data_IF_521349625216
#
_entry.id   IF_521349625216
#
_cell.length_a   1.000
_cell.length_b   1.000
_cell.length_c   1.000
_cell.angle_alpha   90.00
_cell.angle_beta   90.00
_cell.angle_gamma   90.00
#
_symmetry.space_group_name_H-M   'P 1'
#
loop_
_entity.id
_entity.type
_entity.pdbx_description
1 polymer ?
#
# COMPACT_ATOMS: atom_id res chain seq x y z
N UNK A 1 6.24 3.94 5.19
CA UNK A 1 6.53 3.57 4.24
C UNK A 1 5.36 2.66 3.57
N UNK A 2 5.28 2.78 2.21
CA UNK A 2 4.55 2.82 1.57
C UNK A 2 4.89 2.25 0.14
N UNK A 3 4.94 0.36 -0.20
CA UNK A 3 5.91 -0.05 -0.73
C UNK A 3 5.53 0.47 -2.70
N UNK A 4 5.86 0.91 -3.19
CA UNK A 4 5.33 0.80 -4.98
C UNK A 4 5.68 -0.65 -5.26
N UNK A 5 4.82 -0.43 -6.71
CA UNK A 5 4.76 -1.38 -6.78
C UNK A 5 5.82 -1.30 -8.18
N UNK A 6 6.60 -2.89 -7.95
CA UNK A 6 7.62 -3.26 -8.91
C UNK A 6 7.30 -3.49 -10.95
N UNK A 7 7.43 -2.46 -11.01
CA UNK A 7 7.87 -2.60 -12.77
C UNK A 7 8.64 -2.68 -13.30
N UNK A 8 10.17 -2.26 -12.70
CA UNK A 8 11.26 -2.87 -13.11
C UNK A 8 12.18 -3.29 -11.90
N UNK A 9 12.91 -4.19 -12.28
CA UNK A 9 14.08 -4.92 -11.30
C UNK A 9 14.58 -3.84 -10.84
N UNK A 10 15.35 -3.16 -9.59
CA UNK A 10 16.26 -2.64 -8.95
C UNK A 10 17.00 -2.67 -9.26
N UNK A 11 18.70 -2.03 -9.68
CA UNK A 11 19.88 -2.03 -9.60
C UNK A 11 20.16 -2.97 -8.36
N UNK A 12 21.20 -3.39 -8.63
CA UNK A 12 21.96 -4.08 -7.32
C UNK A 12 21.24 -4.72 -6.42
N UNK A 13 20.14 -5.88 -7.12
CA UNK A 13 19.16 -6.59 -5.87
C UNK A 13 19.58 -7.06 -5.35
N UNK A 14 20.74 -8.59 -5.67
CA UNK A 14 21.30 -8.90 -4.45
C UNK A 14 21.83 -8.33 -3.45
N UNK A 15 22.48 -7.32 -3.55
CA UNK A 15 22.97 -6.32 -2.55
C UNK A 15 22.81 -5.55 -1.79
N UNK A 16 21.55 -4.88 -2.49
CA UNK A 16 21.02 -3.32 -1.60
C UNK A 16 19.61 -3.90 -1.30
N UNK A 17 19.26 -5.05 -1.31
CA UNK A 17 17.86 -5.52 -0.83
C UNK A 17 17.76 -6.94 0.09
N UNK A 18 16.65 -6.59 0.73
CA UNK A 18 15.98 -7.74 1.08
C UNK A 18 14.47 -8.19 0.56
N UNK A 19 14.67 -9.48 0.84
CA UNK A 19 13.17 -9.76 0.36
C UNK A 19 12.68 -10.76 1.29
N UNK A 20 11.14 -10.60 1.54
CA UNK A 20 10.77 -11.93 2.29
C UNK A 20 8.82 -12.03 1.43
N UNK A 21 8.36 -12.94 1.78
CA UNK A 21 7.18 -13.71 1.48
C UNK A 21 5.98 -12.39 2.53
N UNK A 22 5.20 -11.51 1.84
CA UNK A 22 4.48 -10.95 1.93
C UNK A 22 3.32 -11.71 2.72
N UNK A 23 2.96 -11.29 4.17
CA UNK A 23 1.33 -11.88 4.30
C UNK A 23 0.44 -11.47 3.69
N UNK A 24 -0.49 -12.15 3.33
CA UNK A 24 -2.07 -11.19 3.06
C UNK A 24 -2.48 -11.03 4.24
N UNK A 25 -3.45 -10.33 4.23
CA UNK A 25 -4.22 -9.25 5.27
C UNK A 25 -4.21 -7.70 5.32
N UNK A 26 -4.73 -7.13 6.51
CA UNK A 26 -4.40 -5.50 6.86
C UNK A 26 -3.40 -5.26 7.12
N UNK A 27 -3.19 -4.41 6.55
CA UNK A 27 -1.56 -3.64 6.92
C UNK A 27 -1.83 -2.49 8.16
N UNK A 28 -1.49 -2.30 8.64
CA UNK A 28 -1.76 -1.47 10.06
C UNK A 28 -0.23 -1.30 10.79
N UNK A 29 -0.44 -0.19 11.77
CA UNK A 29 0.39 0.08 12.61
C UNK A 29 0.04 -0.35 13.56
N UNK A 30 0.52 -0.91 14.42
CA UNK A 30 0.27 -1.28 16.35
C UNK A 30 0.92 -0.38 16.78
N UNK A 31 0.46 0.40 17.71
CA UNK A 31 0.90 1.39 19.04
C UNK A 31 0.55 0.75 20.46
N UNK A 32 1.65 0.81 21.03
CA UNK A 32 1.74 0.05 22.48
C UNK A 32 1.77 1.19 23.43
N UNK A 33 0.65 1.73 24.26
CA UNK A 33 1.10 2.81 25.31
C UNK A 33 0.18 2.69 26.23
N UNK A 34 0.15 3.41 27.66
CA UNK A 34 -0.73 3.36 28.64
C UNK A 34 -1.23 2.14 29.36
N UNK A 35 -0.72 1.04 28.94
CA UNK A 35 -1.10 -0.31 29.13
C UNK A 35 -2.26 -0.98 28.08
N UNK A 36 -2.00 -0.71 27.12
CA UNK A 36 -3.04 -0.97 26.38
C UNK A 36 -2.03 -0.91 24.86
N UNK A 37 -2.78 -1.53 23.68
CA UNK A 37 -2.53 -1.53 22.52
C UNK A 37 -3.39 -1.34 21.46
N UNK A 38 -3.30 -0.70 20.49
CA UNK A 38 -3.86 -0.12 19.21
C UNK A 38 -3.61 -0.13 17.94
N UNK A 39 -4.32 -1.23 17.20
CA UNK A 39 -4.25 -1.51 15.53
C UNK A 39 -4.84 -0.21 14.72
N UNK A 40 -4.19 0.31 13.81
CA UNK A 40 -4.79 1.15 12.63
C UNK A 40 -4.47 1.01 11.61
N UNK A 41 -5.84 0.70 10.29
CA UNK A 41 -5.49 0.85 9.11
C UNK A 41 -4.53 2.03 8.47
N UNK A 42 -4.23 2.38 7.55
CA UNK A 42 -3.48 3.25 6.74
C UNK A 42 -4.42 4.54 6.71
N UNK A 43 -5.89 4.20 6.45
CA UNK A 43 -7.02 5.55 6.77
C UNK A 43 -7.64 6.07 7.85
N UNK A 44 -6.44 5.51 9.15
CA UNK A 44 -6.67 5.74 10.42
C UNK A 44 -7.88 4.84 10.99
N UNK A 45 -8.38 4.09 10.91
CA UNK A 45 -9.68 3.24 11.47
C UNK A 45 -8.53 2.34 12.16
N UNK A 46 -9.47 2.21 13.32
CA UNK A 46 -9.20 1.26 14.16
C UNK A 46 -9.92 0.08 13.94
N UNK A 47 -8.63 -0.95 14.04
CA UNK A 47 -9.12 -2.29 13.86
C UNK A 47 -9.28 -2.63 15.00
N UNK A 48 -8.40 -3.39 16.18
CA UNK A 48 -8.80 -3.42 17.15
C UNK A 48 -8.11 -2.85 18.29
N UNK A 49 -8.69 -2.76 19.97
CA UNK A 49 -7.64 -2.67 20.78
C UNK A 49 -7.86 -3.56 22.29
N UNK A 50 -6.53 -3.66 22.21
CA UNK A 50 -6.42 -5.18 23.20
C UNK A 50 -5.51 -4.98 23.73
N UNK A 51 -4.83 -5.80 25.03
CA UNK A 51 -3.94 -5.83 25.53
C UNK A 51 -2.67 -6.61 25.14
N UNK A 52 -1.54 -6.47 25.34
CA UNK A 52 -0.37 -7.10 24.56
C UNK A 52 0.97 -7.06 25.94
N UNK A 53 1.57 -8.34 25.01
CA UNK A 53 2.71 -8.48 25.73
C UNK A 53 3.90 -7.27 25.56
N UNK A 54 3.52 -6.70 24.24
CA UNK A 54 4.36 -5.46 23.93
C UNK A 54 4.62 -4.77 24.66
N UNK A 55 6.10 -3.74 24.63
CA UNK A 55 5.96 -2.77 25.99
C UNK A 55 5.09 -1.78 26.28
N UNK A 56 4.57 -1.50 26.97
CA UNK A 56 3.41 -0.57 27.68
C UNK A 56 2.42 -1.08 26.91
N UNK A 57 2.04 -2.37 26.39
CA UNK A 57 0.97 -3.01 25.99
C UNK A 57 -0.03 -3.36 26.66
N UNK A 58 -0.09 -3.73 27.84
CA UNK A 58 -1.08 -4.08 29.05
C UNK A 58 -0.86 -4.06 30.52
N UNK A 59 -1.80 -3.97 31.19
CA UNK A 59 -1.76 -3.13 32.93
C UNK A 59 -1.08 -4.55 33.25
N UNK A 60 0.00 -4.78 33.76
CA UNK A 60 0.62 -5.85 34.75
C UNK A 60 0.98 -5.34 35.73
N UNK A 61 1.10 -6.24 36.87
CA UNK A 61 2.02 -5.53 37.98
C UNK A 61 3.12 -5.63 38.05
N UNK A 62 3.80 -6.71 36.87
CA UNK A 62 5.51 -6.05 37.21
C UNK A 62 6.03 -5.34 35.97
N UNK A 63 5.41 -4.29 35.70
CA UNK A 63 5.29 -3.17 34.60
C UNK A 63 6.45 -1.82 35.27
N UNK A 64 7.14 -2.36 35.45
CA UNK A 64 7.76 -1.54 35.88
C UNK A 64 8.95 -0.21 35.06
N UNK A 65 8.05 0.02 33.80
CA UNK A 65 8.76 0.51 32.90
C UNK A 65 8.04 2.11 33.47
N UNK A 66 8.95 2.84 32.29
CA UNK A 66 8.81 4.43 31.97
C UNK A 66 7.60 4.67 31.60
N UNK A 67 6.74 5.38 32.38
CA UNK A 67 5.34 5.87 32.13
C UNK A 67 5.00 6.53 30.95
N UNK A 68 5.75 7.06 30.29
CA UNK A 68 5.97 7.64 29.07
C UNK A 68 6.47 7.04 27.76
N UNK A 69 6.83 5.74 27.40
CA UNK A 69 7.67 4.78 26.90
C UNK A 69 6.13 4.15 25.98
N UNK A 70 6.15 4.03 24.66
CA UNK A 70 5.37 3.79 24.11
C UNK A 70 6.35 2.75 22.48
N UNK A 71 5.32 1.98 21.98
CA UNK A 71 6.29 0.87 20.51
C UNK A 71 5.29 1.44 19.59
N UNK A 72 5.78 1.28 18.37
CA UNK A 72 4.88 1.66 17.03
C UNK A 72 5.68 0.93 16.08
N UNK A 73 4.67 -0.49 15.96
CA UNK A 73 5.22 -1.59 14.80
C UNK A 73 4.67 -1.17 13.42
N UNK A 74 4.84 -1.95 12.19
CA UNK A 74 4.11 -1.76 11.00
C UNK A 74 3.80 -3.24 10.77
N UNK A 75 2.68 -3.48 10.65
CA UNK A 75 1.88 -5.19 11.20
C UNK A 75 1.50 -5.39 9.52
N UNK A 76 1.09 -6.80 9.16
CA UNK A 76 -0.11 -6.95 8.91
C UNK A 76 -0.68 -8.30 9.08
N UNK A 77 -2.20 -7.47 9.59
CA UNK A 77 -2.49 -8.65 10.79
C UNK A 77 -3.24 -9.63 9.50
N UNK A 78 -3.04 -10.85 9.94
CA UNK A 78 -3.81 -11.84 9.04
C UNK A 78 -5.26 -12.58 9.77
N UNK A 79 -6.05 -12.69 9.34
CA UNK A 79 -6.98 -13.00 10.12
C UNK A 79 -7.58 -14.46 10.48
N UNK A 80 -6.96 -15.05 9.00
CA UNK A 80 -7.70 -16.57 9.51
C UNK A 80 -6.57 -17.20 10.83
N UNK A 81 -5.84 -16.95 11.29
CA UNK A 81 -4.49 -17.31 12.40
C UNK A 81 -4.20 -16.37 13.53
N UNK A 82 -5.51 -14.82 13.16
CA UNK A 82 -5.46 -13.86 13.99
C UNK A 82 -4.03 -13.48 14.68
N UNK A 83 -3.00 -13.51 13.71
CA UNK A 83 -1.39 -13.22 14.15
C UNK A 83 -1.23 -11.80 13.40
N UNK A 84 -0.35 -10.89 14.42
CA UNK A 84 -0.30 -9.76 13.99
C UNK A 84 1.66 -9.85 13.20
N UNK A 85 1.68 -10.41 12.21
CA UNK A 85 2.76 -10.33 11.09
C UNK A 85 3.55 -9.22 11.20
N UNK A 86 4.52 -9.05 11.80
CA UNK A 86 5.37 -7.28 11.80
C UNK A 86 6.24 -7.64 11.05
N UNK A 87 6.53 -6.32 10.28
CA UNK A 87 7.61 -6.70 8.65
C UNK A 87 8.76 -5.14 9.22
N UNK A 88 7.85 -4.44 10.30
CA UNK A 88 8.88 -3.56 10.62
C UNK A 88 8.55 -2.64 11.87
N UNK A 89 9.52 -1.73 12.53
CA UNK A 89 9.13 -1.59 13.95
C UNK A 89 10.02 -0.28 13.55
N UNK A 90 9.22 0.86 13.95
CA UNK A 90 9.31 2.38 13.27
C UNK A 90 9.82 3.03 15.36
N UNK A 91 9.16 2.33 16.16
CA UNK A 91 9.34 3.00 17.16
C UNK A 91 9.49 1.63 18.53
N UNK A 92 10.68 1.62 19.57
CA UNK A 92 10.38 0.80 20.37
C UNK A 92 10.60 1.43 21.58
N UNK A 93 9.66 1.60 23.04
CA UNK A 93 9.99 1.89 24.20
C UNK A 93 10.47 3.38 24.15
N UNK A 94 9.90 4.12 23.25
CA UNK A 94 10.57 5.75 22.66
C UNK A 94 11.52 5.83 22.01
N UNK A 95 12.49 4.77 21.95
CA UNK A 95 13.95 5.11 20.71
C UNK A 95 12.80 5.02 19.47
N UNK A 96 12.67 6.46 18.74
CA UNK A 96 12.37 6.70 17.71
C UNK A 96 13.75 5.95 16.52
N UNK A 97 12.86 5.07 15.96
CA UNK A 97 14.15 4.33 14.49
C UNK A 97 13.74 5.04 12.89
N UNK A 98 13.13 6.10 12.74
CA UNK A 98 12.74 6.87 11.56
C UNK A 98 14.21 6.84 10.65
N UNK A 99 15.08 7.53 11.64
CA UNK A 99 15.99 8.07 11.27
C UNK A 99 17.33 6.52 10.84
N UNK A 100 16.94 5.73 11.41
CA UNK A 100 17.63 4.07 11.44
C UNK A 100 17.37 3.47 9.71
N UNK A 101 18.44 3.22 9.37
CA UNK A 101 18.47 1.84 7.51
C UNK A 101 17.43 0.66 7.83
N UNK A 102 16.72 -0.10 7.19
CA UNK A 102 15.97 -0.94 6.96
C UNK A 102 17.03 -2.22 8.07
N UNK A 103 18.07 -2.45 7.45
CA UNK A 103 19.28 -3.45 8.09
C UNK A 103 18.77 -3.50 9.43
N UNK A 104 19.45 -2.25 9.95
CA UNK A 104 19.26 -1.86 11.44
C UNK A 104 18.26 -2.08 11.84
N UNK A 105 16.84 -1.68 11.73
CA UNK A 105 15.33 -1.95 12.20
C UNK A 105 15.03 -3.52 12.36
N UNK A 106 15.57 -3.96 10.93
CA UNK A 106 14.97 -5.81 10.95
C UNK A 106 15.76 -6.20 12.00
N UNK A 107 17.21 -6.36 12.42
CA UNK A 107 17.93 -6.55 12.80
C UNK A 107 17.27 -6.06 14.31
N UNK A 108 16.95 -4.78 14.93
CA UNK A 108 16.38 -4.43 16.35
C UNK A 108 15.53 -5.32 16.40
N UNK A 109 14.47 -5.17 15.51
CA UNK A 109 13.58 -6.13 15.60
C UNK A 109 13.53 -7.32 16.23
N UNK A 110 14.09 -8.39 15.10
CA UNK A 110 14.43 -9.61 15.48
C UNK A 110 14.84 -9.77 16.79
N UNK A 111 16.02 -9.33 17.43
CA UNK A 111 16.16 -9.28 18.69
C UNK A 111 15.35 -8.78 20.31
N UNK A 112 14.60 -7.38 19.40
CA UNK A 112 13.75 -6.69 20.55
C UNK A 112 12.68 -7.58 20.85
N UNK A 113 11.72 -8.24 19.68
CA UNK A 113 10.86 -8.89 20.32
C UNK A 113 11.03 -10.32 20.41
N UNK A 114 11.41 -10.70 20.20
CA UNK A 114 12.16 -11.99 20.91
C UNK A 114 12.60 -11.94 22.36
N UNK A 115 12.75 -10.71 22.76
CA UNK A 115 12.95 -10.51 24.22
C UNK A 115 11.72 -9.89 25.22
N UNK A 116 10.29 -9.99 24.49
CA UNK A 116 8.92 -10.05 25.07
C UNK A 116 8.32 -11.06 24.51
N UNK A 117 7.14 -11.67 25.40
CA UNK A 117 6.40 -12.30 25.27
C UNK A 117 5.10 -12.69 24.00
N UNK A 118 5.60 -11.41 23.40
CA UNK A 118 4.71 -11.29 21.72
C UNK A 118 4.04 -12.46 21.08
N UNK A 119 5.02 -13.09 20.97
CA UNK A 119 5.06 -14.60 20.27
C UNK A 119 4.67 -15.86 21.34
N UNK A 120 4.16 -15.60 21.72
CA UNK A 120 3.49 -16.29 23.13
C UNK A 120 1.83 -16.86 23.05
N UNK A 121 1.58 -18.20 23.15
CA UNK A 121 0.01 -17.83 22.80
C UNK A 121 -0.57 -16.82 23.56
N UNK A 122 -1.85 -16.74 22.65
CA UNK A 122 -2.58 -15.78 23.42
C UNK A 122 -3.28 -15.90 24.99
N UNK A 123 -3.09 -14.94 25.68
CA UNK A 123 -3.54 -14.96 27.32
C UNK A 123 -4.27 -13.86 27.44
N UNK A 124 -4.84 -13.98 28.97
CA UNK A 124 -5.79 -12.50 29.59
C UNK A 124 -5.34 -11.34 29.24
N UNK A 125 -3.67 -10.73 29.34
CA UNK A 125 -3.07 -10.23 28.94
C UNK A 125 -2.58 -9.72 27.56
N UNK A 126 -2.39 -10.72 26.43
CA UNK A 126 -2.24 -11.03 25.33
C UNK A 126 -2.92 -11.64 24.71
N UNK A 127 -3.82 -10.55 23.66
CA UNK A 127 -4.92 -11.26 23.11
C UNK A 127 -4.74 -11.76 21.80
N UNK A 128 -3.47 -10.92 20.98
CA UNK A 128 -3.58 -11.41 19.64
C UNK A 128 -1.61 -11.96 20.05
N UNK A 129 -1.20 -13.14 19.10
CA UNK A 129 0.23 -13.07 18.48
C UNK A 129 0.76 -12.22 17.77
N UNK A 130 2.05 -12.14 18.06
CA UNK A 130 3.13 -11.81 16.95
C UNK A 130 3.79 -12.06 16.31
N UNK A 131 4.32 -12.03 15.21
CA UNK A 131 5.39 -13.01 14.64
C UNK A 131 6.21 -12.38 13.56
N UNK A 132 7.68 -12.72 13.59
CA UNK A 132 8.15 -11.96 12.64
C UNK A 132 8.47 -12.92 11.52
N UNK A 133 8.29 -12.21 10.01
CA UNK A 133 8.49 -12.13 9.03
C UNK A 133 9.63 -12.51 8.29
N UNK A 134 10.25 -14.23 7.70
CA UNK A 134 11.67 -14.11 7.58
C UNK A 134 12.20 -13.35 6.06
N UNK A 135 12.77 -12.75 6.77
CA UNK A 135 13.64 -11.72 5.85
C UNK A 135 14.74 -12.47 5.35
N UNK A 136 15.06 -12.57 3.67
CA UNK A 136 16.45 -12.97 3.34
C UNK A 136 16.88 -12.17 2.78
N UNK A 137 18.22 -12.01 2.14
CA UNK A 137 19.21 -11.51 1.44
C UNK A 137 18.51 -11.78 -0.58
N UNK A 138 18.60 -10.99 -1.08
CA UNK A 138 18.08 -11.11 -2.65
C UNK A 138 19.02 -11.96 -3.75
N UNK A 139 20.30 -13.24 -2.81
CA UNK A 139 20.23 -13.97 -3.65
C UNK A 139 19.70 -14.97 -4.15
N UNK A 140 20.12 -16.13 -4.58
CA UNK A 140 19.10 -17.48 -5.56
C UNK A 140 18.21 -17.60 -4.48
N UNK A 141 19.26 -18.15 -3.39
CA UNK A 141 18.40 -19.23 -2.26
C UNK A 141 17.78 -18.28 -1.71
N UNK A 142 17.53 -16.48 -1.02
CA UNK A 142 16.60 -16.15 -0.50
C UNK A 142 15.53 -15.77 -1.00
N UNK A 143 15.68 -15.37 -2.75
CA UNK A 143 14.43 -15.14 -3.22
C UNK A 143 13.67 -16.63 -3.34
N UNK A 144 14.31 -17.07 -3.80
CA UNK A 144 13.62 -19.12 -3.60
C UNK A 144 12.85 -19.05 -2.26
N UNK A 145 13.41 -18.85 -1.22
CA UNK A 145 12.89 -19.04 0.15
C UNK A 145 11.47 -18.09 0.03
N UNK A 146 12.22 -17.54 -0.37
CA UNK A 146 10.61 -16.05 -0.50
C UNK A 146 9.54 -16.59 -1.45
N UNK A 147 9.91 -16.67 -1.86
CA UNK A 147 9.02 -17.08 -3.29
C UNK A 147 7.82 -18.45 -3.11
N UNK A 148 8.85 -19.49 -2.92
CA UNK A 148 8.39 -20.77 -2.79
C UNK A 148 8.58 -21.56 -2.08
N UNK A 149 8.97 -20.91 -0.74
CA UNK A 149 9.22 -21.39 1.17
C UNK A 149 8.21 -21.46 1.63
N UNK A 150 7.55 -22.27 2.03
CA UNK A 150 6.89 -22.65 2.76
C UNK A 150 6.74 -21.52 3.83
N UNK A 151 5.56 -21.18 4.06
CA UNK A 151 5.25 -19.88 5.39
C UNK A 151 3.51 -20.22 6.12
N UNK A 152 3.66 -19.79 7.53
CA UNK A 152 2.40 -20.35 8.03
C UNK A 152 1.58 -19.74 7.82
N UNK A 153 1.14 -18.61 6.52
CA UNK A 153 -0.02 -17.60 6.02
C UNK A 153 -0.12 -17.85 5.13
N UNK A 154 -1.15 -17.21 4.59
CA UNK A 154 -1.22 -17.33 2.92
C UNK A 154 -0.84 -16.24 2.38
N UNK A 155 0.33 -16.44 1.24
CA UNK A 155 1.25 -15.09 0.79
C UNK A 155 0.30 -14.31 0.00
N UNK A 156 0.51 -12.96 -0.03
CA UNK A 156 0.27 -11.92 -1.03
C UNK A 156 0.92 -11.24 -1.51
N UNK A 157 2.33 -11.60 -2.42
CA UNK A 157 3.15 -11.32 -3.24
C UNK A 157 4.43 -11.57 -2.24
N UNK A 158 5.31 -10.61 -2.82
CA UNK A 158 6.80 -10.67 -2.15
C UNK A 158 6.97 -9.02 -1.91
N UNK A 159 7.95 -8.78 -0.61
CA UNK A 159 8.17 -7.75 -0.47
C UNK A 159 9.52 -7.30 -0.52
N UNK A 160 10.33 -6.28 -0.88
CA UNK A 160 11.41 -5.89 -0.82
C UNK A 160 11.92 -4.89 -0.74
N UNK A 161 13.20 -4.58 -0.13
CA UNK A 161 13.35 -3.65 0.84
C UNK A 161 14.89 -3.13 0.52
N UNK A 162 15.03 -1.40 0.44
CA UNK A 162 16.25 -1.33 0.25
C UNK A 162 17.35 -1.12 1.49
N UNK A 163 17.98 -2.02 1.72
CA UNK A 163 18.77 -2.18 3.33
C UNK A 163 19.47 -0.77 3.69
N UNK A 164 19.37 0.26 3.04
CA UNK A 164 19.72 1.35 3.32
C UNK A 164 18.75 2.96 3.63
N UNK A 165 17.68 1.70 3.57
CA UNK A 165 16.04 2.72 3.63
C UNK A 165 16.09 3.02 4.75
N UNK A 166 15.60 4.64 5.19
CA UNK A 166 14.96 4.92 6.89
C UNK A 166 13.44 4.97 6.17
N UNK A 167 13.07 4.69 7.49
CA UNK A 167 11.36 4.58 7.33
C UNK A 167 10.40 5.97 7.37
N UNK A 168 10.36 6.49 5.82
CA UNK A 168 9.64 7.45 5.61
C UNK A 168 8.25 7.36 5.31
N UNK A 169 7.07 8.00 5.74
CA UNK A 169 5.83 7.83 5.67
C UNK A 169 5.63 8.48 4.16
N UNK A 170 4.67 7.59 3.91
CA UNK A 170 4.42 7.78 1.94
C UNK A 170 4.74 6.99 1.27
N UNK A 171 4.54 6.72 0.17
CA UNK A 171 5.09 6.11 -1.26
C UNK A 171 6.26 6.08 -1.15
N UNK A 172 7.22 4.97 -1.45
CA UNK A 172 9.00 5.48 -1.55
C UNK A 172 9.27 4.28 -2.77
N UNK A 173 9.81 4.62 -3.58
CA UNK A 173 10.48 3.41 -4.30
C UNK A 173 11.76 2.55 -3.64
N UNK A 174 12.27 3.29 -2.16
CA UNK A 174 13.07 2.18 -1.61
C UNK A 174 12.34 1.20 -0.97
N UNK A 175 10.68 0.66 -0.75
CA UNK A 175 10.34 -0.70 -1.11
C UNK A 175 9.75 -0.68 -2.18
N UNK A 176 9.47 -1.78 -2.48
CA UNK A 176 8.88 -2.36 -3.72
C UNK A 176 7.82 -3.45 -3.57
N UNK A 177 6.86 -3.59 -3.60
CA UNK A 177 5.65 -5.36 -3.82
C UNK A 177 5.83 -5.60 -5.04
N UNK A 178 5.78 -7.05 -5.37
CA UNK A 178 5.80 -7.75 -6.72
C UNK A 178 4.67 -8.97 -6.41
N UNK A 179 3.91 -8.93 -7.29
CA UNK A 179 3.03 -10.10 -7.36
C UNK A 179 2.89 -10.82 -8.94
N UNK A 180 2.78 -12.31 -8.18
CA UNK A 180 2.39 -13.14 -9.36
C UNK A 180 1.23 -14.22 -9.00
N UNK A 181 0.70 -15.67 -10.04
CA UNK A 181 -0.33 -15.88 -9.41
C UNK A 181 0.25 -17.15 -8.35
N UNK A 182 1.01 -17.26 -8.72
CA UNK A 182 1.85 -18.30 -7.92
C UNK A 182 2.07 -17.85 -6.53
N UNK A 183 2.32 -16.69 -5.94
CA UNK A 183 2.66 -16.28 -4.63
C UNK A 183 1.24 -14.79 -4.47
N UNK A 184 0.34 -14.57 -5.14
CA UNK A 184 -1.04 -14.05 -4.91
C UNK A 184 -2.27 -14.52 -5.28
N UNK A 185 -3.79 -14.47 -4.21
CA UNK A 185 -4.79 -14.60 -5.26
C UNK A 185 -5.01 -13.46 -5.80
N UNK A 186 -4.86 -12.07 -5.23
CA UNK A 186 -4.77 -11.06 -6.02
C UNK A 186 -3.82 -10.31 -6.86
N UNK A 187 -3.46 -10.45 -8.10
CA UNK A 187 -2.25 -10.27 -9.02
C UNK A 187 -3.05 -9.01 -9.49
N UNK A 188 -4.32 -9.37 -10.15
CA UNK A 188 -4.85 -8.33 -11.17
C UNK A 188 -6.25 -7.90 -10.35
N UNK A 189 -6.32 -6.34 -9.86
CA UNK A 189 -7.92 -5.52 -9.38
C UNK A 189 -8.78 -6.68 -9.90
N UNK A 190 -9.67 -6.57 -8.89
CA UNK A 190 -11.00 -7.42 -8.79
C UNK A 190 -12.45 -6.49 -8.66
N UNK A 191 -13.60 -6.38 -9.34
CA UNK A 191 -14.80 -5.50 -8.92
C UNK A 191 -15.42 -6.40 -7.03
N UNK A 192 -16.42 -5.59 -7.02
CA UNK A 192 -16.83 -6.09 -5.74
C UNK A 192 -17.56 -7.47 -5.77
N UNK A 193 -17.30 -8.39 -6.67
CA UNK A 193 -18.09 -9.43 -7.19
C UNK A 193 -16.82 -10.36 -6.99
N UNK A 194 -15.37 -10.20 -7.29
CA UNK A 194 -14.41 -10.58 -7.30
C UNK A 194 -13.87 -11.21 -8.58
N UNK A 195 -14.25 -9.96 -9.51
CA UNK A 195 -14.29 -11.16 -10.97
C UNK A 195 -12.93 -9.85 -11.58
N UNK A 196 -12.77 -10.16 -12.47
CA UNK A 196 -11.45 -9.47 -12.71
C UNK A 196 -12.20 -8.65 -13.96
N UNK A 197 -12.01 -7.08 -14.12
CA UNK A 197 -12.72 -6.75 -14.93
C UNK A 197 -12.21 -6.77 -16.46
N UNK A 198 -12.26 -6.82 -17.58
CA UNK A 198 -12.09 -6.50 -19.31
C UNK A 198 -10.72 -5.74 -19.35
N UNK A 199 -11.66 -3.93 -18.74
CA UNK A 199 -10.28 -3.15 -19.20
C UNK A 199 -10.03 -2.45 -17.68
N UNK A 200 -8.78 -2.44 -17.42
CA UNK A 200 -8.24 -2.00 -16.24
C UNK A 200 -8.91 -0.74 -15.65
N UNK A 201 -9.27 -0.83 -14.46
CA UNK A 201 -9.84 0.14 -13.89
C UNK A 201 -9.06 1.23 -13.14
N UNK A 202 -9.17 1.90 -12.28
CA UNK A 202 -8.04 3.59 -11.82
C UNK A 202 -8.48 4.14 -10.99
N UNK A 203 -7.98 4.80 -9.70
CA UNK A 203 -8.83 5.39 -8.97
C UNK A 203 -7.86 6.79 -8.83
N UNK A 204 -8.31 7.63 -9.33
CA UNK A 204 -7.58 9.29 -9.50
C UNK A 204 -8.20 9.80 -8.61
N UNK A 205 -7.91 11.03 -7.65
CA UNK A 205 -8.35 12.13 -7.05
C UNK A 205 -7.74 13.09 -8.71
N UNK A 206 -9.49 14.38 -8.20
CA UNK A 206 -9.62 15.33 -8.78
C UNK A 206 -8.85 16.50 -8.14
N UNK A 207 -8.43 17.23 -8.33
CA UNK A 207 -7.72 18.69 -8.13
C UNK A 207 -8.59 19.69 -8.46
N UNK A 208 -8.37 21.12 -8.21
CA UNK A 208 -9.03 21.91 -7.84
C UNK A 208 -8.81 22.32 -9.62
N UNK A 209 -7.97 22.33 -10.07
CA UNK A 209 -8.35 23.09 -11.73
C UNK A 209 -8.49 22.06 -12.80
N UNK A 210 -9.06 21.09 -12.44
CA UNK A 210 -10.28 19.87 -13.00
C UNK A 210 -9.24 18.73 -13.58
N UNK A 211 -7.16 18.54 -13.29
CA UNK A 211 -6.61 17.82 -13.44
C UNK A 211 -6.83 16.47 -12.78
N UNK A 212 -6.86 14.98 -13.14
CA UNK A 212 -6.93 13.61 -12.22
C UNK A 212 -5.51 13.76 -12.22
N UNK A 213 -5.18 12.84 -10.77
CA UNK A 213 -3.99 13.02 -10.33
C UNK A 213 -3.74 11.46 -9.64
N UNK A 214 -2.62 10.80 -9.49
CA UNK A 214 -2.47 9.44 -8.59
C UNK A 214 -2.06 10.42 -7.29
N UNK A 215 -1.46 9.48 -6.09
CA UNK A 215 -1.52 9.61 -5.20
C UNK A 215 0.15 9.88 -4.71
N UNK A 216 0.91 9.67 -5.69
CA UNK A 216 2.69 10.06 -5.58
C UNK A 216 2.81 11.21 -5.07
N UNK A 217 4.18 11.60 -4.74
CA UNK A 217 4.41 12.90 -4.44
C UNK A 217 6.14 13.53 -5.34
N UNK A 218 5.43 14.18 -6.19
CA UNK A 218 4.44 15.18 -6.72
C UNK A 218 3.52 14.06 -7.21
N UNK A 219 2.37 14.22 -7.04
CA UNK A 219 1.07 13.97 -8.07
C UNK A 219 1.16 13.83 -9.40
N UNK A 220 1.54 12.02 -10.17
CA UNK A 220 1.37 12.28 -11.65
C UNK A 220 0.03 12.59 -12.24
N UNK A 221 -0.24 13.51 -13.33
CA UNK A 221 -1.04 13.85 -14.16
C UNK A 221 -2.18 13.03 -14.97
N UNK A 222 -2.58 12.37 -14.95
CA UNK A 222 -3.35 11.18 -16.11
C UNK A 222 -4.05 12.26 -17.20
N UNK A 223 -5.14 12.99 -16.70
CA UNK A 223 -5.43 13.71 -17.39
C UNK A 223 -6.41 14.98 -16.65
N UNK A 224 -7.00 16.25 -17.51
CA UNK A 224 -7.73 17.21 -16.96
C UNK A 224 -9.29 17.12 -17.64
N UNK A 225 -9.88 16.96 -16.47
CA UNK A 225 -11.92 16.80 -16.52
C UNK A 225 -11.83 18.49 -17.50
N UNK A 226 -12.67 17.84 -18.74
CA UNK A 226 -13.76 19.55 -18.69
C UNK A 226 -14.49 20.17 -17.96
N UNK A 227 -14.25 21.45 -17.68
CA UNK A 227 -15.46 22.22 -16.85
C UNK A 227 -16.65 21.95 -16.96
N UNK A 228 -17.08 21.85 -18.22
CA UNK A 228 -18.65 21.43 -18.66
C UNK A 228 -18.84 20.08 -18.15
N UNK A 229 -17.99 18.75 -18.30
CA UNK A 229 -18.41 17.55 -16.98
C UNK A 229 -18.15 17.72 -15.84
N UNK A 230 -17.61 18.73 -15.30
CA UNK A 230 -17.21 18.74 -13.84
C UNK A 230 -18.70 19.57 -13.47
N UNK A 231 -19.52 20.40 -13.82
CA UNK A 231 -20.52 21.32 -13.80
C UNK A 231 -21.79 20.66 -14.73
N UNK A 232 -21.70 19.31 -15.00
CA UNK A 232 -22.90 18.77 -15.95
C UNK A 232 -23.82 18.20 -14.05
N UNK A 233 -24.96 18.51 -14.21
CA UNK A 233 -25.83 17.59 -12.91
C UNK A 233 -25.91 16.36 -13.56
N UNK A 234 -25.98 15.75 -12.45
CA UNK A 234 -25.61 13.62 -12.63
C UNK A 234 -27.72 13.85 -12.87
N UNK A 235 -28.00 13.30 -13.89
CA UNK A 235 -29.69 13.27 -14.57
C UNK A 235 -29.51 11.56 -13.84
N UNK A 236 -30.43 11.32 -12.79
CA UNK A 236 -30.82 9.83 -12.52
C UNK A 236 -32.06 9.44 -13.05
N UNK A 237 -32.19 8.36 -13.06
CA UNK A 237 -33.09 8.02 -14.10
C UNK A 237 -34.46 7.84 -12.89
N UNK A 238 -35.61 8.58 -12.55
CA UNK A 238 -36.89 8.66 -11.60
C UNK A 238 -37.51 7.40 -12.30
N UNK A 239 -37.20 6.59 -11.26
CA UNK A 239 -38.51 4.95 -11.31
C UNK A 239 -39.35 5.84 -10.22
N UNK A 240 -40.11 6.39 -10.01
CA UNK A 240 -41.26 6.50 -9.43
C UNK A 240 -43.08 6.36 -9.78
N UNK A 241 -43.72 5.71 -9.03
CA UNK A 241 -45.07 5.36 -9.32
C UNK A 241 -45.67 6.98 -8.80
N UNK A 242 -46.05 7.57 -9.67
CA UNK A 242 -47.03 8.71 -9.13
C UNK A 242 -48.28 7.83 -8.59
N UNK A 243 -48.85 8.03 -7.54
CA UNK A 243 -50.34 8.01 -6.85
C UNK A 243 -50.29 9.71 -7.07
N UNK A 244 -51.41 9.98 -7.65
CA UNK A 244 -52.20 11.01 -7.66
C UNK A 244 -52.36 11.69 -6.06
N UNK A 245 -52.19 12.77 -5.93
CA UNK A 245 -53.35 13.80 -5.33
C UNK A 245 -52.66 15.34 -5.51
N UNK A 246 -53.66 16.00 -6.18
CA UNK A 246 -53.67 17.63 -6.97
C UNK A 246 -52.61 18.57 -5.54
N UNK A 247 -51.99 19.82 -6.48
CA UNK A 247 -51.86 20.91 -5.74
C UNK A 247 -51.30 21.35 -7.27
N UNK A 248 -51.69 22.44 -7.97
CA UNK A 248 -51.19 23.09 -9.07
C UNK A 248 -50.41 24.54 -8.32
N UNK A 249 -48.81 24.69 -8.60
CA UNK A 249 -48.03 25.65 -8.89
C UNK A 249 -47.23 25.95 -10.24
N UNK A 250 -47.84 27.33 -10.33
CA UNK A 250 -46.87 27.86 -11.41
C UNK A 250 -45.92 28.12 -11.64
N UNK A 251 -45.25 27.77 -13.10
CA UNK A 251 -44.06 27.94 -13.70
C UNK A 251 -42.91 28.95 -12.77
N UNK A 252 -41.96 28.69 -12.24
CA UNK A 252 -40.94 29.45 -11.59
C UNK A 252 -39.67 28.68 -11.48
N UNK A 253 -38.85 28.70 -12.57
CA UNK A 253 -37.55 27.80 -12.42
C UNK A 253 -36.68 27.68 -11.35
N UNK A 254 -36.90 26.83 -10.22
CA UNK A 254 -36.33 26.21 -9.24
C UNK A 254 -35.62 25.02 -9.59
N UNK A 255 -35.04 25.04 -10.99
CA UNK A 255 -34.13 24.37 -11.05
C UNK A 255 -32.81 24.26 -9.85
N UNK A 256 -32.67 23.65 -9.04
CA UNK A 256 -31.95 22.50 -8.08
C UNK A 256 -30.92 21.72 -8.97
N UNK A 257 -30.09 22.71 -9.49
CA UNK A 257 -28.71 22.33 -10.18
C UNK A 257 -28.29 21.91 -8.86
N UNK A 258 -28.55 20.81 -8.37
CA UNK A 258 -27.50 20.53 -7.71
C UNK A 258 -25.77 20.62 -8.86
N UNK A 259 -25.03 20.80 -8.61
CA UNK A 259 -23.67 20.13 -9.43
C UNK A 259 -23.53 19.12 -9.39
N UNK A 260 -22.46 18.87 -10.28
CA UNK A 260 -21.96 16.97 -10.32
C UNK A 260 -21.41 16.51 -9.37
N UNK A 261 -22.01 17.03 -8.04
CA UNK A 261 -21.08 16.96 -6.91
C UNK A 261 -20.36 16.73 -6.56
N UNK A 262 -19.00 16.54 -7.74
CA UNK A 262 -17.33 16.59 -7.90
C UNK A 262 -16.70 17.73 -7.36
N UNK A 263 -15.99 17.90 -6.77
CA UNK A 263 -15.28 18.52 -6.06
C UNK A 263 -13.70 17.82 -5.83
N UNK A 264 -12.78 19.07 -5.90
CA UNK A 264 -11.45 18.52 -5.39
C UNK A 264 -11.27 17.54 -4.16
N UNK A 265 -10.48 17.04 -4.59
CA UNK A 265 -10.11 15.68 -2.98
C UNK A 265 -10.97 14.83 -3.26
N UNK A 266 -12.07 14.30 -4.43
CA UNK A 266 -12.78 13.30 -4.88
C UNK A 266 -12.13 12.57 -4.99
N UNK A 267 -12.20 10.79 -4.76
CA UNK A 267 -11.84 10.11 -5.82
C UNK A 267 -12.61 9.66 -6.56
N UNK A 268 -12.24 9.52 -7.91
CA UNK A 268 -12.59 9.37 -9.17
C UNK A 268 -12.46 7.92 -9.49
N UNK A 269 -13.17 7.10 -10.30
CA UNK A 269 -13.07 5.61 -10.84
C UNK A 269 -13.03 5.99 -12.31
N UNK A 270 -12.09 5.37 -13.33
CA UNK A 270 -11.77 5.48 -14.24
C UNK A 270 -11.95 4.05 -14.99
N UNK A 271 -12.07 3.20 -16.13
CA UNK A 271 -12.14 2.21 -17.02
C UNK A 271 -10.67 2.71 -18.19
N UNK A 272 -9.80 2.35 -18.13
CA UNK A 272 -8.67 2.88 -19.29
C UNK A 272 -9.31 1.74 -20.31
N UNK A 273 -9.53 2.64 -21.35
CA UNK A 273 -10.04 2.50 -22.38
C UNK A 273 -9.32 1.58 -23.70
N UNK A 274 -9.65 1.21 -24.91
CA UNK A 274 -8.29 0.29 -25.83
C UNK A 274 -7.82 1.43 -26.41
N UNK A 275 -7.42 2.71 -26.25
CA UNK A 275 -6.48 3.25 -26.56
C UNK A 275 -5.55 3.51 -25.62
N UNK A 276 -5.21 2.45 -24.74
CA UNK A 276 -4.47 2.04 -23.55
C UNK A 276 -3.99 3.48 -22.58
N UNK A 277 -2.27 2.99 -22.21
CA UNK A 277 -1.71 4.17 -21.85
C UNK A 277 -0.25 4.43 -22.63
N UNK A 278 -0.12 5.10 -23.28
CA UNK A 278 1.09 6.05 -23.65
C UNK A 278 2.16 6.79 -22.95
N UNK A 279 3.12 5.52 -22.83
CA UNK A 279 4.32 5.97 -21.69
C UNK A 279 5.53 6.08 -22.86
N UNK A 280 6.52 7.19 -22.76
CA UNK A 280 7.25 7.85 -23.71
C UNK A 280 8.43 8.33 -22.54
N UNK A 281 9.58 7.74 -22.80
CA UNK A 281 10.67 7.84 -21.65
C UNK A 281 10.54 7.73 -20.46
N UNK A 282 9.74 6.49 -20.09
CA UNK A 282 9.11 6.10 -18.74
C UNK A 282 8.34 7.02 -17.88
N UNK A 283 7.99 8.37 -18.72
CA UNK A 283 6.41 9.02 -18.78
C UNK A 283 5.18 8.74 -19.03
N UNK A 284 4.31 8.92 -18.64
CA UNK A 284 2.98 8.78 -18.91
C UNK A 284 2.84 10.18 -19.51
N UNK A 285 2.55 10.21 -21.09
CA UNK A 285 2.01 11.32 -22.05
C UNK A 285 0.37 10.92 -22.39
N UNK A 286 -0.17 9.89 -22.31
CA UNK A 286 -1.64 9.82 -22.53
C UNK A 286 -1.90 8.47 -21.62
N UNK A 287 -3.47 9.11 -21.57
CA UNK A 287 -4.16 7.75 -20.97
C UNK A 287 -5.45 8.00 -21.60
N UNK A 288 -5.73 7.04 -22.21
CA UNK A 288 -7.33 6.47 -22.58
C UNK A 288 -8.46 6.62 -21.15
N UNK A 289 -9.07 7.50 -20.62
CA UNK A 289 -9.46 7.24 -19.46
C UNK A 289 -11.17 7.52 -19.90
N UNK A 290 -12.07 6.32 -19.54
CA UNK A 290 -13.30 6.15 -19.54
C UNK A 290 -14.06 6.61 -18.14
N UNK A 291 -14.91 7.64 -18.04
CA UNK A 291 -15.01 7.78 -16.79
C UNK A 291 -15.85 6.93 -16.09
N UNK A 292 -16.06 6.42 -15.02
CA UNK A 292 -17.15 5.00 -14.47
C UNK A 292 -17.50 5.51 -13.08
N UNK A 293 -17.71 6.64 -12.03
CA UNK A 293 -18.45 7.48 -11.25
C UNK A 293 -17.10 7.27 -10.04
N UNK A 294 -17.90 8.05 -8.67
CA UNK A 294 -16.96 8.48 -7.75
C UNK A 294 -16.80 7.01 -7.06
N UNK A 295 -15.43 7.22 -6.48
CA UNK A 295 -15.19 6.06 -5.49
C UNK A 295 -16.04 5.69 -4.70
N UNK A 296 -15.74 4.49 -3.72
CA UNK A 296 -16.46 4.10 -2.43
C UNK A 296 -15.79 4.90 -1.35
N UNK A 297 -16.72 5.41 -0.95
CA UNK A 297 -16.66 6.46 0.35
C UNK A 297 -15.16 5.94 1.66
N UNK A 298 -15.15 4.36 1.15
CA UNK A 298 -14.51 3.51 2.08
C UNK A 298 -12.65 3.73 1.55
N UNK A 299 -12.93 4.07 0.53
CA UNK A 299 -11.40 4.38 -0.25
C UNK A 299 -10.99 5.22 0.26
N UNK A 300 -9.77 5.58 0.85
CA UNK A 300 -9.26 6.90 1.48
C UNK A 300 -7.55 7.24 -0.02
N UNK A 301 -7.66 6.72 -0.45
CA UNK A 301 -6.59 7.25 -1.19
C UNK A 301 -6.54 6.97 -3.04
N UNK A 302 -6.33 7.38 -3.88
CA UNK A 302 -5.25 7.36 -5.07
C UNK A 302 -4.61 6.36 -5.37
N UNK A 303 -5.19 5.28 -6.51
CA UNK A 303 -4.02 4.69 -6.93
C UNK A 303 -2.43 5.02 -6.87
N UNK A 304 -1.27 4.56 -7.03
CA UNK A 304 -0.20 5.32 -7.53
C UNK A 304 0.12 5.04 -8.61
N UNK A 305 0.81 5.88 -9.49
CA UNK A 305 1.07 5.45 -10.32
C UNK A 305 2.05 3.90 -10.85
N UNK A 306 3.31 3.73 -10.07
CA UNK A 306 3.25 2.49 -10.40
C UNK A 306 2.72 1.64 -10.00
N UNK A 307 1.23 1.42 -9.06
CA UNK A 307 0.11 0.40 -9.15
C UNK A 307 -0.64 0.40 -10.56
N UNK A 308 -0.47 1.56 -11.08
CA UNK A 308 -1.36 1.59 -12.47
C UNK A 308 -0.65 1.24 -13.51
N UNK A 309 0.48 1.32 -13.75
CA UNK A 309 1.96 0.86 -14.55
C UNK A 309 1.67 -1.12 -14.33
N UNK A 310 2.27 -1.33 -13.19
CA UNK A 310 1.43 -2.94 -12.94
C UNK A 310 0.54 -3.66 -13.18
N UNK A 311 -0.29 -3.07 -13.11
CA UNK A 311 -1.97 -3.47 -13.15
C UNK A 311 -2.44 -3.68 -14.97
N UNK A 312 -1.33 -2.40 -15.61
CA UNK A 312 -1.44 -2.59 -16.90
C UNK A 312 -0.18 -3.54 -17.64
N UNK A 313 0.72 -3.53 -17.05
CA UNK A 313 1.92 -4.64 -17.57
C UNK A 313 1.36 -6.02 -16.97
N UNK A 314 0.67 -6.29 -16.07
CA UNK A 314 0.61 -7.79 -15.79
C UNK A 314 -1.04 -8.03 -16.96
N UNK A 315 -1.48 -7.51 -17.47
CA UNK A 315 -2.14 -7.85 -18.33
C UNK A 315 -1.80 -7.93 -20.00
N UNK A 316 -0.55 -7.72 -20.09
CA UNK A 316 -0.04 -7.72 -21.62
C UNK A 316 1.71 -8.46 -21.18
N UNK A 317 2.35 -7.97 -20.73
CA UNK A 317 3.93 -7.98 -20.59
C UNK A 317 4.22 -8.13 -19.19
N UNK A 318 3.72 -9.24 -18.26
CA UNK A 318 4.03 -9.10 -16.78
C UNK A 318 5.71 -9.19 -16.33
N UNK A 319 6.49 -8.64 -15.54
CA UNK A 319 7.44 -8.63 -15.23
C UNK A 319 7.21 -10.17 -14.43
N UNK A 320 8.30 -11.15 -14.73
CA UNK A 320 8.16 -12.29 -14.26
C UNK A 320 9.29 -12.64 -12.91
N UNK A 321 9.11 -14.11 -12.13
CA UNK A 321 9.79 -14.08 -11.33
C UNK A 321 11.31 -14.33 -12.06
N UNK A 322 11.28 -15.05 -13.14
CA UNK A 322 12.66 -15.30 -14.08
C UNK A 322 13.70 -13.94 -14.45
N UNK A 323 12.96 -12.86 -14.64
CA UNK A 323 13.87 -11.85 -14.51
C UNK A 323 14.48 -11.26 -13.46
N UNK A 324 13.78 -11.41 -12.12
CA UNK A 324 14.23 -10.96 -10.86
C UNK A 324 15.75 -11.89 -10.92
N UNK A 325 15.79 -13.19 -11.49
CA UNK A 325 16.30 -14.20 -10.69
C UNK A 325 17.28 -13.67 -11.86
N UNK A 326 17.44 -13.23 -12.85
CA UNK A 326 18.20 -13.71 -14.11
C UNK A 326 18.59 -12.37 -13.82
N UNK A 327 18.25 -11.07 -12.98
CA UNK A 327 18.76 -9.61 -12.20
C UNK A 327 20.27 -9.94 -11.40
N UNK A 328 20.11 -11.57 -10.57
CA UNK A 328 20.82 -12.15 -9.67
C UNK A 328 22.48 -11.89 -10.34
N UNK A 329 22.42 -12.67 -11.30
CA UNK A 329 23.44 -13.33 -12.08
C UNK A 329 24.45 -12.10 -13.19
N UNK A 330 23.35 -10.91 -13.13
CA UNK A 330 24.21 -9.79 -14.22
C UNK A 330 25.74 -9.36 -13.26
N UNK A 331 26.58 -9.19 -13.68
CA UNK A 331 27.75 -8.61 -13.24
C UNK A 331 27.45 -7.18 -13.09
N UNK A 332 28.11 -6.74 -11.94
CA UNK A 332 27.98 -5.43 -11.29
C UNK A 332 29.07 -4.52 -12.50
N UNK A 333 28.58 -3.77 -13.56
CA UNK A 333 29.35 -3.04 -14.59
C UNK A 333 30.05 -1.64 -13.92
N UNK A 334 30.14 -1.64 -12.58
CA UNK A 334 30.35 -0.64 -11.93
C UNK A 334 31.82 -0.53 -11.70
N UNK A 335 32.77 -1.50 -11.83
CA UNK A 335 34.29 -1.17 -12.04
C UNK A 335 35.16 -0.25 -12.36
N UNK A 336 34.66 0.23 -13.18
CA UNK A 336 35.32 1.24 -13.90
C UNK A 336 35.24 2.90 -14.45
N UNK A 337 35.19 3.30 -13.59
CA UNK A 337 34.73 4.86 -13.56
C UNK A 337 36.24 5.30 -12.47
N UNK A 338 37.24 6.04 -13.98
CA UNK A 338 38.38 6.58 -12.72
C UNK A 338 38.18 7.76 -11.28
N UNK A 339 38.34 7.63 -10.50
CA UNK A 339 38.33 9.15 -9.78
C UNK A 339 38.76 10.14 -10.72
N UNK A 340 37.93 10.85 -10.68
CA UNK A 340 38.38 12.29 -10.94
C UNK A 340 38.80 12.76 -9.74
N UNK A 341 40.18 13.20 -9.47
CA UNK A 341 40.94 13.61 -8.71
C UNK A 341 40.61 14.86 -8.70
N UNK A 342 39.60 15.15 -7.20
CA UNK A 342 39.54 17.04 -6.97
C UNK A 342 41.17 17.63 -6.49
N UNK A 343 41.74 18.32 -7.37
CA UNK A 343 42.94 19.36 -7.55
C UNK A 343 42.37 20.45 -6.99
N UNK A 344 42.76 20.79 -5.69
CA UNK A 344 43.03 21.56 -4.70
C UNK A 344 42.71 23.61 -5.02
#
# INVERSE_FOLDING_TARGET
MLPEWMIDVPHRLPHDWYVFARPSGKRCFVVSSDGTTISRQRNGTVLHRFPSALPNGARTRDGSGSAQSYSILDCIFHEMDQTYYVIDMVCWRGYSLYDCTAEFRFFWLNSKLAETGACEPPSHYHKYRFSLVPVHTCDQSGLHAAYAGGVPYVKDGLLFYNKHAHYQPGNTPLALVWKDENCSQYVIDTDNKGQVPSHQQVVLELQDDGKVTTSDDPPVVFSCLDLDFIQRPLVKPFWGLTRQTDWLVPLGSLQLCEESGLHSGNLLRFAIGDGGLSVVDGKLEKADLHYLGKSNRARAFADSYSKVMFQNMVRGSPLKIDDLVASINTPDDEGNRPDVDMVG
#
